data_IF_588446351687
#
_entry.id   IF_588446351687
#
_cell.length_a   1.000
_cell.length_b   1.000
_cell.length_c   1.000
_cell.angle_alpha   90.00
_cell.angle_beta   90.00
_cell.angle_gamma   90.00
#
_symmetry.space_group_name_H-M   'P 1'
#
loop_
_entity.id
_entity.type
_entity.pdbx_description
1 polymer ?
#
# COMPACT_ATOMS: atom_id res chain seq x y z
N UNK A 1 12.44 3.38 -3.61
CA UNK A 1 12.33 1.90 -3.76
C UNK A 1 11.35 1.21 -4.02
N UNK A 2 10.70 0.68 -4.98
CA UNK A 2 9.50 0.05 -5.23
C UNK A 2 9.98 -1.40 -5.37
N UNK A 3 9.06 -2.62 -4.59
CA UNK A 3 9.23 -3.59 -4.89
C UNK A 3 7.60 -4.68 -5.06
N UNK A 4 7.40 -5.02 -6.15
CA UNK A 4 5.95 -5.72 -6.18
C UNK A 4 6.51 -7.14 -6.26
N UNK A 5 5.92 -8.02 -4.96
CA UNK A 5 6.52 -9.44 -4.70
C UNK A 5 5.27 -10.14 -4.52
N UNK A 6 5.71 -11.66 -4.47
CA UNK A 6 4.57 -12.79 -3.75
C UNK A 6 4.88 -13.17 -2.35
N UNK A 7 6.56 -12.66 -2.13
CA UNK A 7 7.14 -13.28 -0.99
C UNK A 7 6.75 -12.46 0.37
N UNK A 8 6.60 -12.77 1.51
CA UNK A 8 5.79 -12.63 2.80
C UNK A 8 7.54 -11.02 2.87
N UNK A 9 7.59 -9.75 3.86
CA UNK A 9 8.12 -9.42 4.50
C UNK A 9 7.94 -8.93 6.19
N UNK A 10 9.02 -8.60 6.29
CA UNK A 10 8.70 -8.11 7.50
C UNK A 10 8.94 -6.73 7.78
N UNK A 11 7.60 -5.69 8.34
CA UNK A 11 7.99 -4.21 8.19
C UNK A 11 8.66 -3.59 8.72
N UNK A 12 9.05 -4.53 10.04
CA UNK A 12 10.00 -3.56 10.83
C UNK A 12 11.24 -3.77 10.35
N UNK A 13 11.92 -4.83 9.97
CA UNK A 13 13.39 -4.83 9.62
C UNK A 13 13.23 -4.29 8.10
N UNK A 14 12.08 -4.03 7.07
CA UNK A 14 12.19 -3.73 6.15
C UNK A 14 12.03 -1.90 6.59
N UNK A 15 11.35 -1.41 7.20
CA UNK A 15 11.50 0.24 7.76
C UNK A 15 13.00 0.75 8.42
N UNK A 16 13.42 -0.32 9.73
CA UNK A 16 14.45 -0.13 9.92
C UNK A 16 15.79 -0.21 9.37
N UNK A 17 16.09 -1.25 7.75
CA UNK A 17 16.82 -1.10 6.91
C UNK A 17 16.83 0.64 5.83
N UNK A 18 15.70 0.71 5.90
CA UNK A 18 15.29 1.78 4.91
C UNK A 18 15.82 2.92 5.72
N UNK A 19 15.94 3.14 6.78
CA UNK A 19 15.81 4.27 7.60
C UNK A 19 17.64 4.28 7.96
N UNK A 20 18.08 3.01 8.00
CA UNK A 20 19.57 3.00 8.09
C UNK A 20 20.56 3.91 7.77
N UNK A 21 21.30 4.59 8.70
CA UNK A 21 22.29 5.78 7.33
C UNK A 21 22.05 6.51 7.56
N UNK A 22 20.73 7.13 7.54
CA UNK A 22 19.80 8.25 6.90
C UNK A 22 20.21 9.37 8.27
N UNK A 23 21.03 9.79 8.08
CA UNK A 23 21.26 11.13 9.24
C UNK A 23 20.43 12.19 9.02
N UNK A 24 20.55 12.32 7.86
CA UNK A 24 20.21 13.49 7.21
C UNK A 24 18.46 13.92 7.14
N UNK A 25 18.06 12.46 7.59
CA UNK A 25 16.27 12.62 7.91
C UNK A 25 16.07 13.02 9.60
N UNK A 26 15.47 14.07 9.53
CA UNK A 26 14.90 14.53 10.48
C UNK A 26 12.93 13.39 11.47
N UNK A 27 12.64 12.87 10.24
CA UNK A 27 11.31 12.40 10.11
C UNK A 27 11.35 11.05 8.97
N UNK A 28 11.17 9.86 9.88
CA UNK A 28 10.59 8.70 9.37
C UNK A 28 9.10 8.28 9.56
N UNK A 29 8.05 8.67 8.38
CA UNK A 29 6.76 7.89 8.52
C UNK A 29 6.47 6.43 7.69
N UNK A 30 5.83 6.02 8.44
CA UNK A 30 5.50 4.18 7.21
C UNK A 30 3.52 4.27 8.16
N UNK A 31 3.26 3.23 6.79
CA UNK A 31 1.77 3.08 6.99
C UNK A 31 2.37 1.02 6.82
N UNK A 32 1.58 -0.01 7.40
CA UNK A 32 1.66 -1.29 6.78
C UNK A 32 -0.07 -1.32 6.80
N UNK A 33 -0.46 -2.02 6.03
CA UNK A 33 -1.52 -2.25 5.25
C UNK A 33 -1.69 -3.89 5.62
N UNK A 34 -2.14 -4.82 6.35
CA UNK A 34 -2.80 -6.55 6.89
C UNK A 34 -3.88 -6.53 6.44
N UNK A 35 -3.87 -8.16 6.01
CA UNK A 35 -5.25 -8.76 5.74
C UNK A 35 -6.28 -8.77 6.96
N UNK A 36 -7.43 -8.33 6.97
CA UNK A 36 -8.03 -8.68 7.77
C UNK A 36 -8.80 -9.82 8.34
N UNK A 37 -9.25 -10.17 9.45
CA UNK A 37 -10.15 -11.74 9.36
C UNK A 37 -11.55 -11.48 9.22
N UNK A 38 -12.03 -9.93 8.71
CA UNK A 38 -13.74 -9.64 8.51
C UNK A 38 -13.32 -8.55 7.46
N UNK A 39 -14.36 -9.12 6.74
CA UNK A 39 -15.23 -7.59 5.98
C UNK A 39 -16.66 -7.92 5.76
N UNK A 40 -17.01 -6.08 5.78
CA UNK A 40 -19.08 -6.81 6.20
C UNK A 40 -19.28 -7.48 7.10
N UNK A 41 -18.49 -7.81 8.02
CA UNK A 41 -19.77 -8.71 9.21
C UNK A 41 -19.16 -10.63 8.93
N UNK A 42 -18.70 -10.59 7.87
CA UNK A 42 -18.50 -11.70 6.78
C UNK A 42 -16.73 -11.91 7.54
N UNK A 43 -16.55 -13.64 7.84
CA UNK A 43 -15.40 -14.07 8.02
C UNK A 43 -14.45 -13.69 6.59
N UNK A 44 -13.34 -13.52 6.47
CA UNK A 44 -12.10 -13.90 5.32
C UNK A 44 -11.21 -14.37 5.69
N UNK A 45 -11.45 -15.86 5.23
CA UNK A 45 -10.46 -17.28 5.36
C UNK A 45 -8.94 -16.32 4.43
N UNK A 46 -8.84 -16.16 3.15
CA UNK A 46 -7.71 -14.68 2.39
C UNK A 46 -8.26 -13.70 1.63
N UNK A 47 -7.32 -13.33 1.36
CA UNK A 47 -6.89 -12.06 0.74
C UNK A 47 -6.35 -12.37 -0.59
N UNK A 48 -6.72 -12.28 -1.85
CA UNK A 48 -6.19 -12.57 -3.42
C UNK A 48 -6.11 -11.13 -4.09
N UNK A 49 -4.56 -11.13 -4.21
CA UNK A 49 -4.08 -9.94 -5.62
C UNK A 49 -3.64 -10.32 -6.62
N UNK A 50 -4.46 -10.03 -7.84
CA UNK A 50 -3.56 -9.61 -8.97
C UNK A 50 -2.90 -8.92 -9.31
N UNK A 51 -1.87 -8.64 -10.06
CA UNK A 51 -0.52 -7.85 -10.40
C UNK A 51 -0.67 -7.89 -11.91
N UNK A 52 -0.17 -6.91 -12.48
CA UNK A 52 0.39 -6.90 -13.98
C UNK A 52 1.88 -6.95 -13.90
N UNK A 53 2.90 -7.65 -13.83
CA UNK A 53 4.20 -7.62 -14.04
C UNK A 53 4.89 -6.20 -14.72
N UNK A 54 5.80 -5.56 -14.55
CA UNK A 54 6.20 -4.67 -15.20
C UNK A 54 4.91 -3.38 -15.38
N UNK A 55 3.64 -3.38 -15.42
CA UNK A 55 2.82 -2.81 -15.53
C UNK A 55 2.78 -2.07 -14.00
N UNK A 56 2.30 -2.92 -13.44
CA UNK A 56 2.37 -2.38 -11.55
C UNK A 56 3.08 -1.58 -11.19
N UNK A 57 3.98 -2.06 -11.43
CA UNK A 57 5.48 -1.32 -10.64
C UNK A 57 5.81 -0.04 -12.20
N UNK A 58 5.55 0.27 -12.79
CA UNK A 58 6.07 1.66 -13.80
C UNK A 58 4.42 2.19 -13.12
N UNK A 59 3.15 1.95 -12.53
CA UNK A 59 2.38 2.88 -12.47
C UNK A 59 2.69 3.34 -10.86
N UNK A 60 3.22 2.30 -10.06
CA UNK A 60 3.74 3.09 -8.61
C UNK A 60 5.08 3.59 -8.65
N UNK A 61 5.74 3.37 -9.84
CA UNK A 61 6.97 4.61 -9.88
C UNK A 61 6.76 5.89 -10.45
N UNK A 62 5.61 5.75 -11.25
CA UNK A 62 4.60 7.64 -11.45
C UNK A 62 4.09 7.68 -9.96
N UNK A 63 3.48 7.07 -9.07
CA UNK A 63 2.73 7.73 -8.55
C UNK A 63 3.99 8.53 -7.58
N UNK A 64 5.41 7.16 -7.15
CA UNK A 64 6.15 7.64 -6.39
C UNK A 64 7.21 8.80 -6.90
N UNK A 65 7.38 9.39 -8.25
CA UNK A 65 7.64 10.49 -8.34
C UNK A 65 6.72 11.31 -8.46
N UNK A 66 5.39 11.67 -8.50
CA UNK A 66 5.09 12.21 -8.44
C UNK A 66 4.51 13.36 -6.78
N UNK A 67 4.81 12.07 -5.86
CA UNK A 67 5.02 12.42 -4.36
C UNK A 67 6.31 13.32 -4.26
N UNK A 68 7.44 12.98 -4.75
CA UNK A 68 8.82 13.40 -5.05
C UNK A 68 8.82 15.32 -5.32
N UNK A 69 7.89 15.17 -5.69
CA UNK A 69 7.84 16.55 -6.37
C UNK A 69 6.93 17.54 -6.08
N UNK A 70 5.98 16.65 -5.29
CA UNK A 70 5.23 17.32 -4.47
C UNK A 70 5.39 17.58 -2.76
N UNK A 71 6.46 16.69 -2.09
CA UNK A 71 6.68 17.06 -0.76
C UNK A 71 8.53 16.73 -1.28
N UNK A 72 9.20 17.39 0.32
CA UNK A 72 10.19 17.90 0.28
C UNK A 72 10.65 16.20 0.66
N UNK A 73 10.87 15.40 0.13
CA UNK A 73 11.85 13.81 0.53
C UNK A 73 12.93 13.60 0.31
N UNK A 74 13.61 13.01 1.28
CA UNK A 74 14.97 12.25 0.89
C UNK A 74 14.92 11.18 0.50
N UNK A 75 13.38 10.40 0.94
CA UNK A 75 13.49 8.80 -0.13
C UNK A 75 11.98 8.32 0.32
N UNK A 76 11.83 7.66 -0.81
CA UNK A 76 10.36 6.51 -0.94
C UNK A 76 10.76 4.86 -0.56
N UNK A 77 10.16 4.54 0.12
CA UNK A 77 9.83 2.78 0.36
C UNK A 77 7.98 2.02 0.05
N UNK A 78 8.24 1.57 -1.29
CA UNK A 78 6.87 1.07 -1.29
C UNK A 78 7.40 -0.32 -1.17
N UNK A 79 6.53 -1.03 -0.67
CA UNK A 79 6.79 -3.02 -0.71
C UNK A 79 4.83 -3.20 -1.19
N UNK A 80 4.40 -3.73 -1.99
CA UNK A 80 3.27 -4.46 -2.45
C UNK A 80 3.32 -5.66 -2.97
N UNK A 81 2.60 -6.41 -1.96
CA UNK A 81 2.67 -8.06 -2.18
C UNK A 81 1.21 -7.85 -2.84
N UNK A 82 1.32 -9.44 -4.20
CA UNK A 82 0.52 -9.76 -4.59
C UNK A 82 0.23 -11.20 -4.60
N UNK A 83 -0.99 -12.10 -4.85
CA UNK A 83 -0.88 -13.67 -4.95
C UNK A 83 -1.52 -13.40 -3.14
N UNK A 84 -1.92 -15.19 -2.92
CA UNK A 84 -2.85 -15.29 -1.68
C UNK A 84 -2.53 -15.31 -0.54
N UNK A 85 -3.15 -14.56 0.64
CA UNK A 85 -2.19 -14.01 1.71
C UNK A 85 -3.58 -14.54 2.68
N UNK A 86 -3.12 -14.35 3.82
CA UNK A 86 -4.31 -14.85 5.03
C UNK A 86 -4.02 -13.79 6.32
N UNK A 87 -5.48 -13.68 6.90
CA UNK A 87 -5.42 -12.38 8.01
C UNK A 87 -4.13 -12.88 8.62
N UNK A 88 -3.91 -10.93 9.48
CA UNK A 88 -2.30 -10.99 9.52
C UNK A 88 -1.28 -10.66 8.94
N UNK A 89 -1.60 -11.08 7.77
CA UNK A 89 -0.06 -10.69 6.70
C UNK A 89 -0.51 -9.59 6.22
N UNK A 90 0.82 -8.58 6.13
CA UNK A 90 1.12 -7.53 5.56
C UNK A 90 1.06 -7.83 4.10
N UNK A 91 0.25 -6.60 3.52
CA UNK A 91 -0.19 -6.72 2.29
C UNK A 91 1.10 -5.54 1.83
N UNK A 92 0.88 -4.52 2.37
CA UNK A 92 1.57 -3.12 1.60
C UNK A 92 2.41 -2.58 2.86
N UNK A 93 3.17 -2.32 2.87
CA UNK A 93 4.47 -1.08 3.54
C UNK A 93 4.81 -0.12 2.55
N UNK A 94 4.37 1.29 2.99
CA UNK A 94 5.04 2.74 2.61
C UNK A 94 5.58 3.34 3.33
N UNK A 95 6.38 3.79 3.17
CA UNK A 95 7.16 4.71 4.39
C UNK A 95 8.23 5.90 3.91
N UNK A 96 8.23 7.19 4.45
CA UNK A 96 8.78 7.98 3.35
C UNK A 96 9.97 8.63 4.62
N UNK A 97 10.97 9.47 4.24
CA UNK A 97 11.98 9.84 5.40
C UNK A 97 11.97 11.38 4.23
N UNK A 98 12.01 12.07 5.07
CA UNK A 98 11.86 13.65 5.41
C UNK A 98 12.86 14.28 6.37
N UNK A 99 13.44 15.80 5.72
CA UNK A 99 13.98 16.46 7.30
C UNK A 99 12.36 16.93 8.50
N UNK A 100 11.71 16.87 7.96
CA UNK A 100 9.90 17.01 8.70
C UNK A 100 9.78 16.83 8.86
N UNK A 101 8.67 16.20 9.82
CA UNK A 101 7.49 15.10 9.93
C UNK A 101 6.10 15.42 9.06
N UNK A 102 6.21 16.88 8.68
CA UNK A 102 4.64 17.10 8.01
C UNK A 102 5.06 16.85 7.20
N UNK A 103 6.10 16.69 5.70
CA UNK A 103 6.35 16.36 4.63
C UNK A 103 6.06 14.40 4.50
N UNK A 104 6.73 13.90 5.59
CA UNK A 104 6.83 12.57 5.82
C UNK A 104 5.65 12.50 5.98
N UNK A 105 4.71 12.45 7.01
CA UNK A 105 3.39 12.23 7.15
C UNK A 105 2.16 12.69 5.63
N UNK A 106 2.50 13.24 5.46
CA UNK A 106 1.05 14.30 4.44
C UNK A 106 1.92 12.92 2.95
N UNK A 107 3.29 12.78 2.55
CA UNK A 107 3.83 12.04 1.91
C UNK A 107 3.10 10.35 1.83
N UNK A 108 3.63 9.47 3.21
CA UNK A 108 2.95 8.26 2.92
C UNK A 108 1.22 8.71 3.17
N UNK A 109 0.46 9.89 3.22
CA UNK A 109 -0.76 9.43 3.11
C UNK A 109 -1.49 9.76 1.74
N UNK A 110 -1.10 10.90 1.12
CA UNK A 110 -0.98 10.40 -0.41
C UNK A 110 -0.77 9.59 -1.42
N UNK A 111 0.21 8.93 -0.94
CA UNK A 111 1.17 7.35 -1.70
C UNK A 111 -0.27 6.32 -1.17
N UNK A 112 -0.42 6.31 -0.41
CA UNK A 112 -1.87 4.97 0.73
C UNK A 112 -2.81 5.66 -0.59
N UNK A 113 -2.92 6.60 -1.00
CA UNK A 113 -4.60 7.25 -1.50
C UNK A 113 -4.10 7.30 -3.11
N UNK A 114 -3.24 7.28 -3.57
CA UNK A 114 -3.09 7.02 -4.44
C UNK A 114 -2.72 5.20 -5.16
N UNK A 115 -2.09 4.66 -4.26
CA UNK A 115 -2.23 3.35 -4.85
C UNK A 115 -3.60 2.52 -4.68
N UNK A 116 -4.02 2.99 -3.60
CA UNK A 116 -5.65 2.45 -3.23
C UNK A 116 -6.85 2.70 -4.64
N UNK A 117 -6.41 3.87 -5.56
CA UNK A 117 -6.90 4.19 -6.51
C UNK A 117 -6.60 3.67 -8.30
N UNK A 118 -4.94 3.87 -8.24
CA UNK A 118 -4.79 3.77 -9.52
C UNK A 118 -3.30 3.03 -9.53
N UNK A 119 -3.09 2.16 -8.39
CA UNK A 119 -2.31 0.96 -8.60
C UNK A 119 -3.55 -0.24 -8.98
N UNK A 120 -2.78 -0.93 -10.52
CA UNK A 120 -3.88 -1.98 -10.95
C UNK A 120 -3.54 -3.44 -10.18
N UNK A 121 -4.10 -3.40 -8.60
CA UNK A 121 -4.17 -4.53 -8.44
C UNK A 121 -6.06 -5.25 -8.49
N UNK A 122 -6.10 -6.25 -9.03
CA UNK A 122 -7.01 -7.06 -9.05
C UNK A 122 -7.49 -7.51 -8.11
N UNK A 123 -8.43 -7.02 -6.80
CA UNK A 123 -8.56 -7.74 -5.42
C UNK A 123 -9.85 -8.92 -5.41
N UNK A 124 -9.69 -10.00 -4.81
CA UNK A 124 -10.63 -11.00 -4.55
C UNK A 124 -11.02 -11.58 -3.01
N UNK A 125 -11.69 -11.23 -2.19
CA UNK A 125 -12.04 -12.23 -0.93
C UNK A 125 -12.01 -13.40 -1.29
N UNK A 126 -12.13 -13.97 -0.05
CA UNK A 126 -11.96 -15.74 0.00
C UNK A 126 -12.31 -16.10 1.34
N UNK A 127 -13.97 -16.39 1.31
CA UNK A 127 -14.55 -16.82 2.22
C UNK A 127 -14.86 -18.38 2.79
N UNK A 128 -15.48 -18.84 3.64
CA UNK A 128 -15.42 -19.96 4.50
C UNK A 128 -17.09 -20.24 3.31
N UNK A 129 -17.05 -21.57 2.53
CA UNK A 129 -17.87 -22.06 2.13
C UNK A 129 -18.71 -23.24 3.11
N UNK A 130 -19.85 -23.64 3.10
CA UNK A 130 -20.07 -24.65 4.10
C UNK A 130 -19.48 -25.93 3.42
N UNK A 131 -19.33 -27.03 4.12
CA UNK A 131 -18.45 -28.33 4.03
C UNK A 131 -17.35 -27.84 3.88
N UNK A 132 -16.36 -27.12 4.38
CA UNK A 132 -14.78 -26.75 3.85
C UNK A 132 -14.59 -26.54 3.00
N UNK A 133 -15.44 -25.91 2.41
CA UNK A 133 -15.51 -25.16 1.10
C UNK A 133 -14.83 -23.81 1.28
N UNK A 134 -14.10 -23.14 0.02
CA UNK A 134 -14.03 -21.50 0.13
C UNK A 134 -14.80 -21.03 -1.35
N UNK A 135 -15.61 -19.81 -1.41
CA UNK A 135 -15.99 -19.10 -2.04
C UNK A 135 -15.28 -17.76 -2.38
N UNK A 136 -14.60 -17.34 -3.66
CA UNK A 136 -13.89 -16.32 -3.83
C UNK A 136 -14.76 -15.42 -4.85
N UNK A 137 -15.46 -14.13 -4.26
CA UNK A 137 -15.54 -13.19 -4.80
C UNK A 137 -14.54 -11.75 -5.11
N UNK A 138 -14.86 -11.03 -6.38
CA UNK A 138 -14.25 -10.48 -6.97
C UNK A 138 -14.73 -8.85 -6.01
N UNK A 139 -14.20 -8.17 -5.48
CA UNK A 139 -14.39 -6.42 -4.82
C UNK A 139 -13.87 -5.54 -6.00
N UNK A 140 -14.70 -4.71 -6.00
CA UNK A 140 -14.60 -3.26 -6.43
C UNK A 140 -13.98 -2.67 -5.21
N UNK A 141 -13.05 -1.35 -6.07
CA UNK A 141 -12.56 0.18 -5.01
C UNK A 141 -13.61 0.72 -4.69
N UNK A 142 -13.63 0.94 -3.46
CA UNK A 142 -14.81 1.79 -2.50
C UNK A 142 -14.14 2.84 -3.01
N UNK A 143 -15.99 3.86 -2.47
CA UNK A 143 -16.00 5.29 -2.89
C UNK A 143 -15.39 5.97 -1.92
N UNK A 144 -15.28 5.36 -1.24
CA UNK A 144 -14.31 6.19 0.16
C UNK A 144 -12.62 6.57 -0.38
N UNK A 145 -12.11 5.58 -1.01
CA UNK A 145 -11.12 5.49 -1.45
C UNK A 145 -10.53 6.38 -2.84
N UNK A 146 -12.04 6.88 -3.52
CA UNK A 146 -12.22 7.93 -4.63
C UNK A 146 -12.35 9.36 -4.36
N UNK A 147 -12.98 9.61 -3.03
CA UNK A 147 -12.67 11.14 -2.25
C UNK A 147 -11.44 11.30 -1.73
N UNK A 148 -10.98 10.13 -1.12
CA UNK A 148 -9.80 10.46 -0.36
C UNK A 148 -9.29 10.92 -1.42
N UNK A 149 -8.23 10.31 -2.94
CA UNK A 149 -7.83 11.04 -4.34
C UNK A 149 -8.16 12.12 -4.47
N UNK A 150 -9.60 12.82 -4.32
CA UNK A 150 -10.07 13.86 -4.82
C UNK A 150 -9.70 15.02 -4.32
N UNK A 151 -8.96 14.89 -2.98
CA UNK A 151 -8.43 15.65 -1.96
C UNK A 151 -6.92 16.22 -2.20
N UNK A 152 -6.31 15.31 -3.34
CA UNK A 152 -5.15 15.70 -4.00
C UNK A 152 -4.82 16.24 -4.74
N UNK A 153 -6.42 16.47 -5.73
CA UNK A 153 -6.40 16.92 -7.16
C UNK A 153 -6.59 18.54 -6.90
N UNK A 154 -7.77 18.67 -6.08
CA UNK A 154 -8.39 19.90 -5.96
C UNK A 154 -7.18 21.17 -5.80
N UNK A 155 -5.87 20.47 -5.25
CA UNK A 155 -4.76 21.86 -4.31
C UNK A 155 -3.98 22.15 -5.35
N UNK A 156 -4.12 21.99 -7.04
CA UNK A 156 -2.93 22.34 -7.66
C UNK A 156 -3.95 24.34 -8.52
N UNK A 157 -4.06 25.06 -7.42
CA UNK A 157 -3.96 26.56 -7.80
C UNK A 157 -2.90 27.48 -7.42
#
# INVERSE_FOLDING_TARGET
MIRVQTASFDAHTETAAFAKGRAEAGALASFVGSVRDSAHGDMVSALELEAYPGFTEKQIAKIEAEARERFDLIDTLVIHRYGRMVPGEAIVLVAALSKHRREALQAVDYLMDRLKTEAPFWKREVRPAGEGGEHAEWIEPRGDDREAHARWTEGKT
#
